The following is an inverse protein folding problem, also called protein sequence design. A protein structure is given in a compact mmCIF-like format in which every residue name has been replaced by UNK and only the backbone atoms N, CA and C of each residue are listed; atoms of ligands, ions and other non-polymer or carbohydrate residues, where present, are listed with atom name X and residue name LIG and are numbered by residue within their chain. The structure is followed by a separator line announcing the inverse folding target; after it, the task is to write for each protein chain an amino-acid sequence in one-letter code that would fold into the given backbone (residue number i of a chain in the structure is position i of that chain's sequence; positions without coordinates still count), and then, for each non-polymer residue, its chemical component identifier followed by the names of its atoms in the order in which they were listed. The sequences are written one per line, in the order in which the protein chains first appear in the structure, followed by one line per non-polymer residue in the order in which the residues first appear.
data_IF_073642730733
#
_entry.id   IF_073642730733
#
_cell.length_a   1.000
_cell.length_b   1.000
_cell.length_c   1.000
_cell.angle_alpha   90.00
_cell.angle_beta   90.00
_cell.angle_gamma   90.00
#
_symmetry.space_group_name_H-M   'P 1'
#
loop_
_entity.id
_entity.type
_entity.pdbx_description
1 polymer ?
#
# COMPACT_ATOMS: atom_id res chain seq x y z
N UNK A 1 -20.82 14.84 13.36
CA UNK A 1 -20.47 13.68 11.93
C UNK A 1 -19.16 13.75 12.40
N UNK A 2 -18.77 12.41 12.44
CA UNK A 2 -17.19 12.62 12.85
C UNK A 2 -16.40 11.88 11.73
N UNK A 3 -16.02 13.24 11.25
CA UNK A 3 -14.44 12.85 10.14
C UNK A 3 -13.62 12.47 10.09
N UNK A 4 -13.66 11.06 9.84
CA UNK A 4 -12.57 10.20 9.49
C UNK A 4 -11.50 10.95 8.15
N UNK A 5 -10.68 11.41 8.20
CA UNK A 5 -9.47 12.30 7.68
C UNK A 5 -8.76 11.46 6.99
N UNK A 6 -9.04 10.21 6.45
CA UNK A 6 -8.19 9.55 5.57
C UNK A 6 -7.91 9.85 4.52
N UNK A 7 -6.86 10.29 4.54
CA UNK A 7 -5.88 10.58 3.48
C UNK A 7 -5.80 9.02 2.56
N UNK A 8 -6.88 9.03 1.86
CA UNK A 8 -6.64 8.52 0.69
C UNK A 8 -5.69 8.00 -0.47
N UNK A 9 -4.97 9.53 -1.13
CA UNK A 9 -4.10 9.50 -1.32
C UNK A 9 -3.01 8.91 -0.96
N UNK A 10 -2.50 9.12 0.46
CA UNK A 10 -1.56 8.54 1.00
C UNK A 10 -1.77 7.22 1.52
N UNK A 11 -3.10 6.78 1.41
CA UNK A 11 -3.78 5.17 1.33
C UNK A 11 -3.04 4.35 -0.15
N UNK A 12 -3.63 4.71 -1.24
CA UNK A 12 -3.54 4.56 -2.37
C UNK A 12 -2.21 4.48 -2.19
N UNK A 13 -1.34 5.56 -1.90
CA UNK A 13 0.07 5.24 -2.38
C UNK A 13 0.84 4.30 -1.45
N UNK A 14 0.59 3.95 -0.24
CA UNK A 14 0.90 3.24 0.18
C UNK A 14 0.67 1.86 0.00
N UNK A 15 -0.51 1.13 -0.66
CA UNK A 15 -0.99 -0.17 -1.45
C UNK A 15 -0.25 -0.29 -2.75
N UNK A 16 -0.34 0.91 -3.45
CA UNK A 16 0.82 0.61 -4.58
C UNK A 16 1.80 0.08 -4.27
N UNK A 17 3.01 1.04 -3.04
CA UNK A 17 4.10 0.73 -3.27
C UNK A 17 4.33 -0.58 -2.49
N UNK A 18 3.45 -1.03 -1.64
CA UNK A 18 3.25 -2.33 -1.23
C UNK A 18 3.32 -3.87 -2.33
N UNK A 19 1.83 -3.62 -3.36
CA UNK A 19 1.65 -4.37 -4.24
C UNK A 19 3.09 -4.75 -5.06
N UNK A 20 3.64 -3.21 -5.68
CA UNK A 20 5.01 -3.39 -6.40
C UNK A 20 6.06 -4.18 -5.37
N UNK A 21 6.34 -3.94 -4.04
CA UNK A 21 7.50 -4.26 -3.34
C UNK A 21 7.13 -5.89 -3.69
N UNK A 22 5.98 -6.42 -3.20
CA UNK A 22 5.64 -7.86 -2.87
C UNK A 22 5.64 -8.36 -4.44
N UNK A 23 5.14 -7.97 -5.35
CA UNK A 23 5.69 -8.66 -6.62
C UNK A 23 7.04 -8.67 -7.18
N UNK A 24 7.82 -7.45 -7.29
CA UNK A 24 8.97 -7.38 -6.95
C UNK A 24 9.68 -8.34 -6.30
N UNK A 25 9.73 -9.20 -5.04
CA UNK A 25 9.62 -10.16 -4.34
C UNK A 25 9.49 -11.21 -4.77
N UNK A 26 8.00 -11.84 -5.13
CA UNK A 26 7.87 -12.92 -5.41
C UNK A 26 8.92 -13.28 -6.96
N UNK A 27 8.70 -12.12 -7.87
CA UNK A 27 9.48 -12.70 -9.23
C UNK A 27 10.79 -13.04 -8.61
N UNK A 28 11.73 -11.82 -7.92
CA UNK A 28 12.77 -12.51 -7.14
C UNK A 28 13.06 -13.96 -6.90
N UNK A 29 12.05 -14.52 -6.19
CA UNK A 29 12.09 -15.78 -5.55
C UNK A 29 11.38 -16.73 -6.54
N UNK A 30 11.01 -16.41 -7.77
CA UNK A 30 10.57 -17.29 -8.40
C UNK A 30 9.45 -18.03 -8.53
N UNK A 31 8.24 -17.26 -7.23
CA UNK A 31 7.16 -17.60 -6.67
C UNK A 31 5.74 -16.71 -7.29
N UNK A 32 6.21 -15.81 -7.98
CA UNK A 32 5.11 -14.49 -8.71
C UNK A 32 4.35 -15.43 -9.64
N UNK A 33 2.96 -15.27 -8.98
CA UNK A 33 1.92 -14.89 -10.22
C UNK A 33 1.50 -14.27 -11.34
N UNK A 34 1.07 -14.51 -12.46
CA UNK A 34 0.38 -14.26 -13.26
C UNK A 34 0.47 -12.09 -13.05
N UNK A 35 -0.27 -12.13 -11.95
CA UNK A 35 -0.83 -10.35 -11.47
C UNK A 35 0.63 -10.13 -10.88
N UNK A 36 1.32 -10.70 -10.45
CA UNK A 36 2.79 -9.95 -9.94
C UNK A 36 3.94 -10.16 -11.05
N UNK A 37 4.15 -10.73 -12.27
CA UNK A 37 4.59 -10.35 -13.17
C UNK A 37 4.28 -9.39 -13.88
N UNK A 38 3.11 -9.14 -14.41
CA UNK A 38 2.54 -8.00 -14.85
C UNK A 38 2.79 -7.01 -13.87
N UNK A 39 2.73 -6.69 -12.80
CA UNK A 39 2.88 -5.16 -12.13
C UNK A 39 4.20 -5.11 -12.10
N UNK A 40 5.45 -6.35 -12.25
CA UNK A 40 6.75 -5.60 -11.73
C UNK A 40 6.64 -5.36 -13.24
N UNK A 41 6.04 -5.94 -14.16
CA UNK A 41 6.70 -5.53 -15.88
C UNK A 41 6.52 -3.70 -16.12
N UNK A 42 5.43 -4.01 -15.44
CA UNK A 42 4.63 -2.49 -15.56
C UNK A 42 5.08 -1.10 -14.54
N UNK A 43 5.89 -1.92 -13.27
CA UNK A 43 6.58 -1.00 -12.19
C UNK A 43 7.87 -0.99 -12.89
N UNK A 44 8.20 -1.62 -14.19
CA UNK A 44 9.54 -1.37 -14.56
C UNK A 44 9.70 -0.72 -16.18
N UNK A 45 8.47 -0.99 -16.24
CA UNK A 45 8.50 -0.52 -17.83
C UNK A 45 9.06 1.43 -18.38
N UNK A 46 9.94 1.84 -18.94
CA UNK A 46 10.13 3.04 -19.45
C UNK A 46 9.08 4.17 -19.80
N UNK A 47 7.94 2.98 -20.69
CA UNK A 47 6.69 4.06 -21.21
C UNK A 47 6.14 4.48 -20.15
N UNK A 48 6.10 3.75 -19.10
CA UNK A 48 5.44 3.45 -18.00
C UNK A 48 5.29 4.78 -16.98
N UNK A 49 6.68 5.41 -17.25
CA UNK A 49 6.92 7.05 -16.50
C UNK A 49 6.36 8.03 -17.06
N UNK A 50 6.59 8.09 -18.46
CA UNK A 50 5.42 9.38 -19.10
C UNK A 50 4.18 9.86 -18.74
N UNK A 51 3.58 8.30 -17.90
CA UNK A 51 2.05 9.04 -17.28
C UNK A 51 1.94 9.00 -15.89
N UNK A 52 3.15 8.60 -15.44
CA UNK A 52 3.12 9.03 -13.59
C UNK A 52 4.21 10.07 -13.22
N UNK A 53 4.81 10.75 -14.26
CA UNK A 53 5.71 11.43 -13.66
C UNK A 53 5.34 12.85 -13.04
N UNK A 54 5.88 13.05 -12.20
CA UNK A 54 4.78 14.41 -10.94
C UNK A 54 3.87 14.23 -10.36
N UNK A 55 3.44 12.64 -10.56
CA UNK A 55 1.95 12.28 -9.73
C UNK A 55 2.57 11.47 -8.33
N UNK A 56 1.50 11.62 -7.38
CA UNK A 56 1.28 10.51 -6.40
C UNK A 56 1.74 8.59 -6.67
N UNK A 57 1.52 8.54 -7.96
CA UNK A 57 1.54 6.99 -8.23
C UNK A 57 3.35 7.04 -8.05
N UNK A 58 4.35 7.78 -8.59
CA UNK A 58 5.47 7.76 -9.19
C UNK A 58 6.30 7.39 -8.21
N UNK A 59 5.93 8.08 -6.95
CA UNK A 59 6.66 8.10 -5.40
C UNK A 59 6.42 6.99 -5.24
N UNK A 60 5.07 6.26 -5.13
CA UNK A 60 4.25 4.96 -4.78
C UNK A 60 5.95 3.60 -5.61
N UNK A 61 5.50 3.77 -6.58
CA UNK A 61 5.93 2.98 -7.62
C UNK A 61 8.08 2.84 -7.56
N UNK A 62 8.22 3.98 -6.97
CA UNK A 62 9.42 4.02 -7.12
C UNK A 62 10.15 3.65 -5.83
N UNK A 63 9.32 3.66 -4.31
CA UNK A 63 9.27 3.19 -3.16
C UNK A 63 9.47 2.00 -3.29
N UNK A 64 8.17 1.17 -4.11
CA UNK A 64 7.91 -0.41 -4.12
C UNK A 64 8.83 -0.88 -4.65
N UNK A 65 10.21 -0.32 -5.91
CA UNK A 65 10.86 -1.02 -6.27
C UNK A 65 12.21 -1.28 -5.21
N UNK A 66 12.20 -0.81 -4.56
CA UNK A 66 13.32 -0.63 -3.26
C UNK A 66 13.10 -1.76 -2.72
N UNK A 67 14.39 -2.66 -2.56
CA UNK A 67 14.10 -4.01 -2.20
C UNK A 67 13.97 -3.99 -0.23
N UNK A 68 14.37 -2.59 0.69
CA UNK A 68 14.59 -2.24 1.70
C UNK A 68 13.74 -1.71 2.26
N UNK A 69 12.69 -0.69 1.79
CA UNK A 69 11.88 0.61 1.83
C UNK A 69 10.08 -0.12 2.43
N UNK A 70 9.92 0.73 3.64
CA UNK A 70 8.91 0.07 4.27
C UNK A 70 7.80 0.84 3.60
N UNK A 71 7.20 0.86 2.97
CA UNK A 71 5.90 1.19 2.25
C UNK A 71 5.34 2.14 3.29
N UNK A 72 4.89 1.31 4.55
CA UNK A 72 4.20 1.80 5.96
C UNK A 72 4.90 3.15 6.71
N UNK A 73 6.40 3.24 6.62
CA UNK A 73 7.47 4.57 7.04
C UNK A 73 7.20 5.40 5.79
N UNK A 74 6.72 5.37 4.38
CA UNK A 74 7.11 6.24 3.17
C UNK A 74 5.86 6.54 3.13
N UNK A 75 4.65 6.18 3.45
CA UNK A 75 3.40 6.81 3.41
C UNK A 75 2.73 6.84 4.76
N UNK A 76 3.20 7.03 6.42
CA UNK A 76 2.15 7.38 7.33
C UNK A 76 1.12 7.50 7.78
N UNK A 77 0.69 8.58 6.57
CA UNK A 77 -0.29 9.63 6.37
C UNK A 77 -1.34 8.58 6.40
N UNK A 78 -1.51 7.22 5.66
CA UNK A 78 -2.81 6.24 5.67
C UNK A 78 -3.17 5.40 6.58
N UNK A 79 -4.39 6.68 7.75
CA UNK A 79 -4.60 6.15 8.79
C UNK A 79 -5.51 5.03 8.76
N UNK A 80 -5.73 4.05 7.70
CA UNK A 80 -6.38 2.73 8.00
C UNK A 80 -6.11 1.90 8.86
N UNK A 81 -4.79 1.71 9.35
CA UNK A 81 -4.35 1.23 10.56
C UNK A 81 -5.06 1.53 12.19
N UNK A 82 -5.15 2.94 12.06
CA UNK A 82 -5.96 3.50 13.35
C UNK A 82 -7.22 3.19 13.01
N UNK A 83 -8.38 3.02 11.94
CA UNK A 83 -9.51 3.29 12.06
C UNK A 83 -10.12 1.52 12.57
N UNK A 84 -8.97 0.70 11.92
CA UNK A 84 -9.02 -0.75 11.87
C UNK A 84 -8.65 -0.68 13.54
N UNK A 85 -7.83 -0.31 14.03
CA UNK A 85 -7.95 -0.62 15.53
C UNK A 85 -9.17 -0.14 16.01
N UNK A 86 -9.05 1.36 15.61
CA UNK A 86 -10.46 1.68 16.77
C UNK A 86 -11.93 0.80 16.29
N UNK A 87 -12.38 0.13 15.28
CA UNK A 87 -13.31 -0.39 15.25
C UNK A 87 -13.16 -1.91 15.66
N UNK A 88 -11.79 -2.39 15.86
CA UNK A 88 -11.26 -3.91 16.48
C UNK A 88 -11.60 -3.84 18.12
N UNK A 89 -11.17 -2.34 18.92
CA UNK A 89 -10.95 -1.96 20.27
C UNK A 89 -12.88 -1.90 20.75
N UNK A 90 -13.54 -1.15 19.65
CA UNK A 90 -14.89 -1.29 19.56
C UNK A 90 -15.98 -2.42 19.59
N UNK A 91 -15.45 -3.45 18.84
CA UNK A 91 -15.80 -4.88 18.76
C UNK A 91 -15.59 -5.37 19.87
N UNK A 92 -14.39 -5.39 20.36
CA UNK A 92 -14.11 -5.92 21.77
C UNK A 92 -14.96 -5.51 23.05
N UNK A 93 -14.73 -4.08 23.05
CA UNK A 93 -15.97 -3.49 24.08
C UNK A 93 -17.22 -3.83 23.95
N UNK A 94 -17.66 -4.59 22.74
CA UNK A 94 -19.11 -4.95 22.56
C UNK A 94 -19.62 -6.00 23.37
N UNK A 95 -18.02 -7.21 22.78
CA UNK A 95 -18.35 -8.46 23.48
C UNK A 95 -17.77 -8.57 25.22
N UNK A 96 -17.45 -7.61 25.62
CA UNK A 96 -17.53 -7.61 27.18
C UNK A 96 -18.47 -7.07 27.65
N UNK A 97 -19.10 -6.27 27.00
CA UNK A 97 -20.63 -5.78 27.69
C UNK A 97 -21.35 -6.87 27.04
N UNK A 98 -21.90 -8.08 26.70
CA UNK A 98 -22.36 -9.06 26.87
C UNK A 98 -22.25 -10.40 27.89
N UNK A 99 -21.21 -10.26 28.70
CA UNK A 99 -21.19 -10.89 29.62
C UNK A 99 -21.18 -10.38 31.19
#
# INVERSE_FOLDING_TARGET
MEDYDIDTVACAQRTICWYVREANVAVAEGKATSVDTIVEGLSRADWMEQFITGTAIEQAIQAGRERKTSCEKMFPHCAISSFVEHIVRMARRSQNCEM
#
